data_IF_682430364241
#
_entry.id   IF_682430364241
#
_cell.length_a   1.000
_cell.length_b   1.000
_cell.length_c   1.000
_cell.angle_alpha   90.00
_cell.angle_beta   90.00
_cell.angle_gamma   90.00
#
_symmetry.space_group_name_H-M   'P 1'
#
loop_
_entity.id
_entity.type
_entity.pdbx_description
1 polymer ?
#
# COMPACT_ATOMS: atom_id res chain seq x y z
N UNK A 1 -2.83 -8.00 2.66
CA UNK A 1 -2.60 -6.20 3.08
C UNK A 1 -3.62 -5.53 2.43
N UNK A 2 -4.31 -4.83 3.30
CA UNK A 2 -5.29 -4.00 2.44
C UNK A 2 -4.87 -2.29 3.19
N UNK A 3 -4.72 -1.63 2.31
CA UNK A 3 -4.67 0.01 2.09
C UNK A 3 -5.56 1.00 1.85
N UNK A 4 -5.85 2.13 2.52
CA UNK A 4 -6.78 2.86 2.00
C UNK A 4 -5.73 4.40 2.71
N UNK A 5 -6.60 5.07 2.19
CA UNK A 5 -6.16 6.98 2.17
C UNK A 5 -7.77 7.70 2.05
N UNK A 6 -7.70 8.45 3.45
CA UNK A 6 -9.23 9.48 3.54
C UNK A 6 -8.60 11.14 3.08
N UNK A 7 -9.16 11.58 2.99
CA UNK A 7 -8.11 13.09 2.54
C UNK A 7 -7.23 13.44 3.55
N UNK A 8 -6.97 13.26 4.69
CA UNK A 8 -6.33 13.31 5.86
C UNK A 8 -5.47 12.81 6.71
N UNK A 9 -5.35 11.07 5.78
CA UNK A 9 -4.77 9.73 6.55
C UNK A 9 -4.47 8.99 5.91
N UNK A 10 -3.46 8.14 5.77
CA UNK A 10 -3.36 6.73 5.35
C UNK A 10 -3.41 5.81 6.39
N UNK A 11 -3.51 4.72 5.98
CA UNK A 11 -4.20 3.39 6.97
C UNK A 11 -3.99 2.25 6.12
N UNK A 12 -3.72 1.42 6.71
CA UNK A 12 -3.35 -0.23 6.13
C UNK A 12 -3.76 -1.07 7.48
N UNK A 13 -4.26 -1.83 7.18
CA UNK A 13 -4.18 -3.60 7.71
C UNK A 13 -3.30 -4.99 7.42
N UNK A 14 -2.32 -4.96 7.99
CA UNK A 14 -1.66 -6.33 7.55
C UNK A 14 -2.73 -7.66 8.14
N UNK A 15 -2.60 -8.74 7.12
CA UNK A 15 -3.96 -9.89 7.59
C UNK A 15 -2.94 -11.18 7.37
N UNK A 16 -3.23 -12.05 8.43
CA UNK A 16 -2.08 -13.03 8.12
C UNK A 16 -3.26 -14.22 7.53
N UNK A 17 -3.62 -15.51 7.10
CA UNK A 17 -3.85 -16.30 7.19
C UNK A 17 -3.51 -17.66 8.14
N UNK A 18 -4.06 -18.58 9.37
CA UNK A 18 -3.50 -19.40 9.89
C UNK A 18 -3.99 -21.04 8.75
N UNK A 19 -3.48 -21.91 9.55
CA UNK A 19 -4.09 -23.23 8.98
C UNK A 19 -4.70 -23.55 8.38
N UNK A 20 -6.06 -22.99 8.79
CA UNK A 20 -7.39 -23.30 8.72
C UNK A 20 -8.45 -22.10 7.13
N UNK A 21 -7.13 -21.52 7.18
CA UNK A 21 -7.13 -20.58 5.90
C UNK A 21 -7.95 -19.15 6.11
N UNK A 22 -8.08 -19.21 7.70
CA UNK A 22 -9.00 -18.07 7.83
C UNK A 22 -8.08 -16.57 8.58
N UNK A 23 -8.34 -15.65 7.54
CA UNK A 23 -7.84 -14.10 7.81
C UNK A 23 -7.78 -13.63 8.94
N UNK A 24 -6.62 -13.03 10.14
CA UNK A 24 -6.71 -12.24 11.15
C UNK A 24 -5.82 -11.11 10.76
N UNK A 25 -6.34 -9.98 11.71
CA UNK A 25 -5.49 -8.67 11.62
C UNK A 25 -4.19 -9.23 12.10
N UNK A 26 -3.25 -8.62 12.17
CA UNK A 26 -2.01 -8.98 12.96
C UNK A 26 -0.92 -7.52 13.49
N UNK A 27 -1.49 -6.93 11.89
CA UNK A 27 -1.08 -5.21 12.14
C UNK A 27 -1.94 -4.13 12.39
N UNK A 28 -1.49 -3.19 12.03
CA UNK A 28 -2.36 -1.87 12.04
C UNK A 28 -1.29 -0.55 11.88
N UNK A 29 -1.65 0.01 10.58
CA UNK A 29 -0.72 1.59 10.39
C UNK A 29 -1.65 2.46 10.72
N UNK A 30 -1.78 3.72 10.94
CA UNK A 30 -2.18 4.89 10.72
C UNK A 30 -1.77 5.82 10.28
N UNK A 31 -1.49 7.15 9.81
CA UNK A 31 -0.72 8.31 9.72
C UNK A 31 -1.04 9.38 9.51
N UNK A 32 -1.48 10.62 9.76
CA UNK A 32 -1.88 11.32 8.76
C UNK A 32 -0.97 11.67 7.63
N UNK A 33 -1.53 12.52 7.02
CA UNK A 33 -0.82 13.31 5.86
C UNK A 33 -0.29 14.52 6.10
N UNK A 34 1.20 14.83 5.88
CA UNK A 34 1.57 16.16 5.85
C UNK A 34 0.96 17.69 5.00
N UNK A 35 1.42 18.52 5.64
CA UNK A 35 0.72 20.03 4.67
C UNK A 35 1.14 19.78 3.17
N UNK A 36 2.22 19.27 2.90
CA UNK A 36 2.85 18.96 1.36
C UNK A 36 2.04 17.67 0.72
N UNK A 37 1.76 17.01 1.62
CA UNK A 37 0.85 15.19 0.73
C UNK A 37 -0.30 15.59 0.97
N UNK A 38 -1.06 16.60 1.41
CA UNK A 38 -2.45 17.08 1.10
C UNK A 38 -2.55 17.13 -0.23
N UNK A 39 -1.86 17.62 -0.77
CA UNK A 39 -1.87 18.46 -2.38
C UNK A 39 -2.10 17.06 -3.33
N UNK A 40 -1.59 16.05 -2.73
CA UNK A 40 -1.94 14.53 -3.69
C UNK A 40 -3.00 14.72 -3.88
N UNK A 41 -3.50 14.22 -5.49
CA UNK A 41 -4.88 13.72 -5.48
C UNK A 41 -5.24 12.43 -4.67
N UNK A 42 -6.91 12.30 -4.82
CA UNK A 42 -7.18 11.06 -3.91
C UNK A 42 -6.27 9.96 -4.54
N UNK A 43 -6.31 9.82 -5.71
CA UNK A 43 -5.73 8.26 -6.60
C UNK A 43 -4.02 7.92 -5.65
N UNK A 44 -3.49 9.24 -5.77
CA UNK A 44 -2.01 9.39 -5.32
C UNK A 44 -2.22 9.10 -4.01
N UNK A 45 -2.88 9.24 -2.91
CA UNK A 45 -2.84 9.39 -1.58
C UNK A 45 -3.38 7.77 -1.13
N UNK A 46 -3.92 7.10 -2.16
CA UNK A 46 -4.56 5.38 -1.74
C UNK A 46 -3.04 4.93 -2.38
N UNK A 47 -2.20 5.49 -3.31
CA UNK A 47 -1.05 4.80 -4.03
C UNK A 47 0.42 4.97 -2.68
N UNK A 48 -0.27 6.06 -2.37
CA UNK A 48 1.14 6.46 -1.31
C UNK A 48 0.58 5.51 0.50
N UNK A 49 -0.30 5.14 0.47
CA UNK A 49 -0.68 4.31 1.69
C UNK A 49 0.20 3.10 1.34
N UNK A 50 -0.14 2.61 0.14
CA UNK A 50 0.69 1.29 -0.05
C UNK A 50 1.96 1.56 0.53
N UNK A 51 2.59 2.52 -0.02
CA UNK A 51 4.29 2.71 0.13
C UNK A 51 4.09 2.97 1.71
N UNK A 52 4.01 3.71 2.57
CA UNK A 52 3.84 4.10 3.91
C UNK A 52 3.60 2.61 4.57
N UNK A 53 2.60 1.67 3.92
CA UNK A 53 2.32 0.47 4.76
C UNK A 53 3.45 -0.55 4.60
N UNK A 54 4.20 -0.39 3.10
CA UNK A 54 5.23 -1.41 3.29
C UNK A 54 6.78 -1.01 4.08
N UNK A 55 6.73 0.11 4.17
CA UNK A 55 7.75 0.73 4.91
C UNK A 55 7.51 0.20 6.69
N UNK A 56 6.23 0.13 7.01
CA UNK A 56 5.92 0.09 7.87
C UNK A 56 5.88 -1.43 8.64
N UNK A 57 4.83 -2.15 7.36
CA UNK A 57 5.29 -3.97 7.95
C UNK A 57 6.44 -4.47 6.99
N UNK A 58 7.64 -3.82 6.88
CA UNK A 58 8.68 -4.21 6.10
C UNK A 58 9.46 -5.89 6.92
N UNK A 59 9.41 -5.78 8.14
CA UNK A 59 9.74 -7.01 8.77
C UNK A 59 8.53 -8.07 8.89
N UNK A 60 7.35 -7.66 8.59
CA UNK A 60 6.83 -8.98 8.33
C UNK A 60 6.57 -9.21 6.49
N UNK A 61 7.08 -8.44 6.11
CA UNK A 61 6.44 -8.95 4.75
C UNK A 61 7.99 -9.35 3.54
N UNK A 62 9.26 -9.10 4.25
CA UNK A 62 9.96 -8.88 3.56
C UNK A 62 10.68 -9.96 2.90
N UNK A 63 10.41 -11.52 3.50
CA UNK A 63 10.37 -12.61 2.84
C UNK A 63 9.27 -13.20 2.34
N UNK A 64 8.31 -12.58 2.30
CA UNK A 64 6.94 -13.46 1.73
C UNK A 64 6.36 -12.93 0.71
N UNK A 65 5.16 -14.13 0.14
CA UNK A 65 4.56 -13.01 -1.12
C UNK A 65 3.44 -12.57 -0.05
N UNK A 66 2.88 -11.10 -0.40
CA UNK A 66 2.27 -10.33 -0.14
C UNK A 66 0.89 -10.02 -0.68
N UNK A 67 -0.38 -10.21 -0.91
CA UNK A 67 -1.57 -9.47 -1.77
C UNK A 67 -1.66 -8.50 -0.73
N UNK A 68 -1.66 -7.47 -1.74
CA UNK A 68 -1.88 -5.93 -1.47
C UNK A 68 -3.34 -5.84 -2.48
N UNK A 69 -4.51 -5.27 -1.27
CA UNK A 69 -5.49 -5.03 -1.91
C UNK A 69 -5.86 -3.40 -1.64
N UNK A 70 -6.09 -3.04 -2.87
CA UNK A 70 -6.58 -1.49 -2.82
C UNK A 70 -8.11 -1.04 -3.09
N UNK A 71 -8.32 0.07 -3.61
CA UNK A 71 -9.86 0.54 -3.28
C UNK A 71 -9.72 0.44 -5.30
N UNK A 72 -8.95 0.44 -5.94
CA UNK A 72 -9.49 0.96 -7.63
C UNK A 72 -7.94 0.09 -8.58
N UNK A 73 -8.39 0.19 -9.14
CA UNK A 73 -7.07 -0.84 -10.17
C UNK A 73 -6.53 0.44 -10.55
N UNK A 74 -6.31 1.66 -10.99
CA UNK A 74 -5.70 2.78 -10.97
C UNK A 74 -4.81 2.79 -10.22
N UNK A 75 -5.04 2.36 -8.94
CA UNK A 75 -3.88 2.58 -8.07
C UNK A 75 -2.81 1.98 -8.14
N UNK A 76 -3.22 0.23 -8.33
CA UNK A 76 -2.05 -1.00 -9.67
C UNK A 76 -1.30 0.17 -10.55
N UNK A 77 -2.08 0.18 -11.09
CA UNK A 77 -1.08 1.39 -12.37
C UNK A 77 -0.24 2.55 -12.08
N UNK A 78 -0.71 2.91 -10.95
CA UNK A 78 0.69 4.22 -10.62
C UNK A 78 1.62 3.46 -10.04
N UNK A 79 1.59 2.32 -8.98
CA UNK A 79 2.39 1.55 -8.72
C UNK A 79 3.54 0.83 -9.98
N UNK A 80 3.14 0.52 -10.90
CA UNK A 80 3.44 -0.33 -11.91
C UNK A 80 4.33 -0.04 -13.11
N UNK A 81 3.81 1.00 -13.22
CA UNK A 81 4.21 2.07 -14.26
C UNK A 81 5.75 2.83 -13.87
N UNK A 82 6.36 2.50 -14.89
CA UNK A 82 8.05 3.20 -15.12
C UNK A 82 8.07 4.53 -15.43
N UNK A 83 8.45 5.09 -14.23
CA UNK A 83 8.87 6.37 -13.92
C UNK A 83 9.72 7.20 -13.96
N UNK A 84 10.70 7.64 -14.15
CA UNK A 84 12.18 7.86 -14.13
C UNK A 84 12.13 9.24 -13.22
N UNK A 85 12.67 9.53 -11.55
CA UNK A 85 13.77 11.00 -11.15
C UNK A 85 12.30 11.53 -11.13
N UNK A 86 10.82 11.39 -10.73
CA UNK A 86 9.46 11.65 -10.53
C UNK A 86 9.32 10.76 -8.91
N UNK A 87 8.30 11.36 -8.12
CA UNK A 87 8.24 10.93 -7.02
C UNK A 87 7.04 9.95 -6.87
N UNK A 88 6.39 9.16 -8.00
CA UNK A 88 6.02 8.38 -8.14
C UNK A 88 6.88 7.25 -8.37
N UNK A 89 8.06 7.71 -9.25
CA UNK A 89 9.63 6.42 -9.28
C UNK A 89 9.91 6.23 -8.18
N UNK A 90 10.27 7.24 -6.87
CA UNK A 90 10.63 6.15 -6.08
C UNK A 90 9.87 5.39 -4.83
N UNK A 91 8.01 5.86 -5.36
CA UNK A 91 7.16 4.93 -4.66
C UNK A 91 7.48 3.37 -5.52
N UNK A 92 7.56 3.44 -6.52
CA UNK A 92 7.40 2.45 -7.64
C UNK A 92 9.17 1.24 -7.25
N UNK A 93 10.11 1.93 -7.17
CA UNK A 93 11.18 1.11 -6.76
C UNK A 93 11.10 0.91 -5.42
N UNK A 94 10.33 1.99 -4.44
CA UNK A 94 10.54 0.41 -2.96
C UNK A 94 9.21 -0.34 -3.05
N UNK A 95 8.23 -0.28 -4.03
CA UNK A 95 7.30 -1.15 -3.76
C UNK A 95 8.03 -2.38 -4.16
N UNK A 96 8.72 -2.39 -5.42
CA UNK A 96 9.52 -3.50 -6.20
C UNK A 96 10.45 -3.93 -5.19
N UNK A 97 10.82 -3.79 -4.20
CA UNK A 97 11.88 -4.30 -3.25
C UNK A 97 10.81 -5.43 -2.48
N UNK A 98 9.49 -5.77 -2.57
CA UNK A 98 8.95 -6.58 -2.54
C UNK A 98 8.50 -7.57 -3.38
N UNK A 99 7.54 -8.34 -2.70
CA UNK A 99 7.00 -9.65 -3.14
C UNK A 99 5.61 -8.73 -3.41
N UNK A 100 4.95 -8.12 -3.90
CA UNK A 100 3.70 -7.86 -3.96
C UNK A 100 2.77 -8.33 -5.27
N UNK A 101 1.55 -8.44 -4.79
CA UNK A 101 0.40 -8.74 -5.87
C UNK A 101 -0.18 -7.69 -5.22
N UNK A 102 -0.83 -6.46 -6.35
CA UNK A 102 -1.41 -5.90 -6.06
C UNK A 102 -2.61 -5.94 -6.90
N UNK A 103 -3.87 -5.65 -6.21
CA UNK A 103 -5.48 -6.09 -5.98
C UNK A 103 -6.48 -4.99 -6.13
N UNK A 104 -7.24 -4.98 -7.00
CA UNK A 104 -8.74 -4.30 -6.39
C UNK A 104 -9.21 -5.07 -6.11
N UNK A 105 -9.94 -4.03 -4.75
CA UNK A 105 -11.10 -4.68 -3.93
C UNK A 105 -12.16 -4.39 -4.18
N UNK A 106 -13.29 -5.59 -4.10
CA UNK A 106 -14.63 -5.61 -4.86
C UNK A 106 -15.04 -5.20 -3.47
N UNK A 107 -15.85 -3.86 -3.59
CA UNK A 107 -16.37 -3.50 -2.11
C UNK A 107 -18.21 -3.22 -2.88
#
# INVERSE_FOLDING_TARGET
MYSYASEHTVSAILMQKNSEDIESPIAFMSSPLKPHELKMTQLEKHAFAVVKAVKNFRYYILNSHTVVLVPDTAVKSILTQQELGSLRGNWIAKVQEYDLDIKPTKL
#
